data_IF_434555438669
#
_entry.id   IF_434555438669
#
_cell.length_a   1.000
_cell.length_b   1.000
_cell.length_c   1.000
_cell.angle_alpha   90.00
_cell.angle_beta   90.00
_cell.angle_gamma   90.00
#
_symmetry.space_group_name_H-M   'P 1'
#
loop_
_entity.id
_entity.type
_entity.pdbx_description
1 polymer ?
#
# COMPACT_ATOMS: atom_id res chain seq x y z
N UNK A 1 24.78 40.43 31.70
CA UNK A 1 24.65 40.22 30.60
C UNK A 1 25.31 39.35 29.23
N UNK A 2 26.37 39.35 29.66
CA UNK A 2 27.19 38.24 29.05
C UNK A 2 26.68 36.93 28.99
N UNK A 3 26.56 35.84 29.97
CA UNK A 3 26.14 34.78 30.35
C UNK A 3 25.01 34.09 30.13
N UNK A 4 24.12 35.16 29.94
CA UNK A 4 22.84 35.17 29.12
C UNK A 4 22.67 34.76 27.53
N UNK A 5 23.61 35.81 27.08
CA UNK A 5 23.51 35.50 25.66
C UNK A 5 24.71 34.69 24.86
N UNK A 6 25.53 34.05 25.72
CA UNK A 6 25.96 33.06 25.48
C UNK A 6 25.47 31.92 25.72
N UNK A 7 24.75 30.84 26.89
CA UNK A 7 23.77 30.25 27.00
C UNK A 7 22.74 30.17 25.78
N UNK A 8 21.62 31.47 25.29
CA UNK A 8 20.84 31.47 24.53
C UNK A 8 21.65 31.10 22.83
N UNK A 9 22.96 31.33 22.26
CA UNK A 9 23.36 30.84 21.79
C UNK A 9 23.83 29.45 21.33
N UNK A 10 24.18 29.02 22.46
CA UNK A 10 24.67 27.58 22.88
C UNK A 10 22.85 26.42 22.52
N UNK A 11 21.85 27.06 22.74
CA UNK A 11 20.50 26.54 23.17
C UNK A 11 19.87 26.75 21.39
N UNK A 12 20.41 27.84 20.67
CA UNK A 12 20.08 28.16 19.43
C UNK A 12 20.88 26.67 18.35
N UNK A 13 22.73 27.18 18.78
CA UNK A 13 23.23 26.09 17.80
C UNK A 13 23.06 24.48 18.07
N UNK A 14 22.35 23.94 19.82
CA UNK A 14 21.81 22.78 19.91
C UNK A 14 20.81 22.28 19.11
N UNK A 15 19.79 23.77 19.01
CA UNK A 15 18.49 23.05 18.48
C UNK A 15 18.47 23.27 16.86
N UNK A 16 19.60 23.76 16.03
CA UNK A 16 19.95 23.57 14.51
C UNK A 16 20.46 22.33 14.81
N UNK A 17 21.71 21.75 15.67
CA UNK A 17 22.33 20.39 14.66
C UNK A 17 20.74 19.46 15.31
N UNK A 18 20.29 19.32 16.04
CA UNK A 18 19.68 18.13 16.27
C UNK A 18 18.52 18.74 15.00
N UNK A 19 17.39 19.83 14.57
CA UNK A 19 17.23 19.72 13.65
C UNK A 19 17.44 18.93 12.11
N UNK A 20 19.10 19.42 12.10
CA UNK A 20 20.02 19.05 11.21
C UNK A 20 20.03 17.45 11.07
N UNK A 21 20.42 16.95 12.22
CA UNK A 21 20.16 15.46 12.30
C UNK A 21 19.15 14.63 12.29
N UNK A 22 17.99 15.27 12.29
CA UNK A 22 16.81 14.80 12.21
C UNK A 22 15.94 15.51 10.92
N UNK A 23 16.34 15.66 10.04
CA UNK A 23 16.16 16.18 8.81
C UNK A 23 17.21 14.94 7.57
N UNK A 24 18.17 14.54 8.25
CA UNK A 24 19.07 13.68 7.59
C UNK A 24 18.33 12.19 6.96
N UNK A 25 19.22 11.86 5.94
CA UNK A 25 18.62 10.77 5.46
C UNK A 25 19.14 9.35 5.95
N UNK A 26 19.73 9.32 6.88
CA UNK A 26 20.05 8.05 7.75
C UNK A 26 19.55 8.41 9.07
N UNK A 27 18.74 9.18 9.21
CA UNK A 27 18.24 9.08 10.44
C UNK A 27 16.79 8.75 10.27
N UNK A 28 16.24 9.44 9.28
CA UNK A 28 14.89 9.09 8.90
C UNK A 28 14.77 8.09 7.94
N UNK A 29 15.53 7.16 6.91
CA UNK A 29 16.08 5.82 7.20
C UNK A 29 15.54 4.62 8.12
N UNK A 30 16.91 5.03 9.01
CA UNK A 30 16.57 4.53 10.24
C UNK A 30 15.21 4.63 11.20
N UNK A 31 14.78 5.65 11.24
CA UNK A 31 13.69 5.50 11.60
C UNK A 31 12.69 4.90 11.35
N UNK A 32 12.07 5.00 9.68
CA UNK A 32 11.06 4.15 9.42
C UNK A 32 11.35 2.48 9.73
N UNK A 33 12.17 2.40 9.49
CA UNK A 33 12.82 1.09 9.56
C UNK A 33 12.08 0.55 11.08
N UNK A 34 12.96 1.61 11.96
CA UNK A 34 12.81 1.38 13.15
C UNK A 34 11.49 1.17 14.16
N UNK A 35 10.46 1.98 13.15
CA UNK A 35 9.28 1.90 13.76
C UNK A 35 8.61 0.96 13.06
N UNK A 36 8.76 0.47 12.20
CA UNK A 36 8.14 -0.77 11.31
C UNK A 36 8.76 -2.01 12.72
N UNK A 37 9.74 -2.08 12.40
CA UNK A 37 10.36 -3.00 13.56
C UNK A 37 10.20 -3.07 15.11
N UNK A 38 9.89 -2.16 15.69
CA UNK A 38 8.68 -1.73 16.71
C UNK A 38 7.68 -1.92 16.81
N UNK A 39 6.76 -2.02 15.45
CA UNK A 39 5.42 -2.18 15.36
C UNK A 39 5.13 -3.78 15.40
N UNK A 40 6.09 -4.93 14.75
CA UNK A 40 6.35 -6.07 14.47
C UNK A 40 6.73 -6.49 15.58
N UNK A 41 7.42 -5.81 16.55
CA UNK A 41 7.40 -6.17 18.25
C UNK A 41 6.33 -5.84 19.21
N UNK A 42 5.72 -5.34 18.75
CA UNK A 42 4.07 -4.71 19.20
C UNK A 42 3.24 -5.45 19.02
N UNK A 43 3.36 -6.11 17.95
CA UNK A 43 1.87 -7.04 17.19
C UNK A 43 2.49 -8.57 17.77
N UNK A 44 3.60 -8.80 18.06
CA UNK A 44 3.57 -10.55 18.31
C UNK A 44 3.43 -10.07 20.05
N UNK A 45 3.62 -9.14 20.73
CA UNK A 45 2.71 -8.92 21.75
C UNK A 45 1.54 -9.12 22.15
N UNK A 46 0.99 -8.37 21.58
CA UNK A 46 -0.50 -7.60 21.69
C UNK A 46 -1.39 -8.68 20.61
N UNK A 47 -0.61 -9.34 20.05
CA UNK A 47 -1.94 -10.43 19.17
C UNK A 47 -3.21 -9.91 18.40
N UNK A 48 -3.42 -8.51 18.78
CA UNK A 48 -4.72 -7.27 18.30
C UNK A 48 -4.41 -7.21 16.65
N UNK A 49 -5.34 -7.29 16.23
CA UNK A 49 -5.73 -7.21 14.31
C UNK A 49 -5.56 -5.73 13.65
N UNK A 50 -6.02 -4.83 14.53
CA UNK A 50 -6.24 -3.61 14.46
C UNK A 50 -4.12 -3.43 14.59
N UNK A 51 -3.07 -3.50 15.37
CA UNK A 51 -1.68 -3.40 15.60
C UNK A 51 -1.46 -3.85 14.43
N UNK A 52 -1.99 -3.62 12.55
CA UNK A 52 -1.00 -4.36 12.06
C UNK A 52 0.14 -3.43 11.83
N UNK A 53 1.22 -4.14 11.68
CA UNK A 53 2.55 -3.11 11.95
C UNK A 53 2.74 -1.92 10.73
N UNK A 54 2.36 -2.18 9.26
CA UNK A 54 2.17 -0.93 8.25
C UNK A 54 1.38 -0.07 8.98
N UNK A 55 0.12 -0.27 9.90
CA UNK A 55 -0.99 0.59 10.03
C UNK A 55 0.16 1.38 10.93
N UNK A 56 0.34 1.16 12.56
CA UNK A 56 1.05 1.51 13.23
C UNK A 56 2.00 2.57 12.74
N UNK A 57 3.19 1.80 11.68
CA UNK A 57 4.14 2.65 11.39
C UNK A 57 3.72 3.71 10.73
N UNK A 58 3.03 3.75 9.77
CA UNK A 58 2.19 4.86 9.21
C UNK A 58 1.62 6.29 10.47
N UNK A 59 0.88 5.78 11.31
CA UNK A 59 0.43 6.91 12.28
C UNK A 59 1.41 7.54 13.04
N UNK A 60 2.33 6.38 13.43
CA UNK A 60 3.42 6.73 14.21
C UNK A 60 4.33 7.73 13.56
N UNK A 61 5.00 7.65 12.35
CA UNK A 61 5.39 8.64 11.31
C UNK A 61 4.91 9.86 10.64
N UNK A 62 3.78 9.51 10.29
CA UNK A 62 2.89 10.80 9.88
C UNK A 62 2.56 11.48 11.67
N UNK A 63 2.51 11.22 12.53
CA UNK A 63 2.73 11.98 14.43
C UNK A 63 4.64 12.85 13.93
N UNK A 64 5.26 11.79 13.97
CA UNK A 64 6.58 12.76 13.61
C UNK A 64 6.64 13.35 13.46
N UNK A 65 6.70 13.29 11.82
CA UNK A 65 6.93 14.33 11.26
C UNK A 65 5.89 15.57 11.31
N UNK A 66 4.48 15.58 11.82
CA UNK A 66 4.00 16.98 11.84
C UNK A 66 4.63 17.34 13.45
N UNK A 67 4.99 16.36 14.13
CA UNK A 67 5.57 16.90 15.40
C UNK A 67 7.21 17.56 15.41
N UNK A 68 8.01 17.07 14.83
CA UNK A 68 9.22 17.87 14.33
C UNK A 68 9.15 19.00 12.99
N UNK A 69 8.12 19.11 12.23
CA UNK A 69 7.62 20.33 11.72
C UNK A 69 8.78 19.82 9.82
N UNK A 70 8.78 18.26 9.86
CA UNK A 70 9.43 18.03 8.63
C UNK A 70 8.16 17.76 7.37
N UNK A 71 8.29 18.24 6.24
CA UNK A 71 7.84 18.06 5.14
C UNK A 71 7.78 16.86 4.63
N UNK A 72 6.31 17.02 4.41
CA UNK A 72 6.46 15.08 3.68
C UNK A 72 7.43 14.94 2.39
N UNK A 73 7.42 16.10 1.51
CA UNK A 73 8.48 16.03 0.38
C UNK A 73 9.83 15.72 0.89
N UNK A 74 10.33 16.55 1.59
CA UNK A 74 11.63 16.21 2.32
C UNK A 74 12.01 15.21 2.71
N UNK A 75 10.80 14.34 3.61
CA UNK A 75 11.27 13.29 3.69
C UNK A 75 11.17 11.67 2.94
N UNK A 76 10.12 12.16 1.94
CA UNK A 76 10.37 10.98 0.33
C UNK A 76 11.17 11.20 -0.25
N UNK A 77 11.68 12.60 -0.63
CA UNK A 77 12.81 12.69 -1.01
C UNK A 77 14.32 12.11 -0.02
N UNK A 78 14.46 12.45 1.05
CA UNK A 78 15.45 11.40 2.18
C UNK A 78 15.22 10.05 2.09
N UNK A 79 14.27 9.49 1.46
CA UNK A 79 14.24 8.10 1.99
C UNK A 79 13.68 7.19 0.47
N UNK A 80 14.05 8.02 -0.81
CA UNK A 80 13.89 7.14 -1.73
C UNK A 80 14.56 5.76 -2.17
N UNK A 81 15.61 5.41 -1.12
CA UNK A 81 16.12 4.27 -1.13
C UNK A 81 15.02 3.50 -1.17
N UNK A 82 13.70 3.32 -0.15
CA UNK A 82 13.20 2.29 -0.04
C UNK A 82 12.04 2.00 -0.94
N UNK A 83 12.00 3.46 -2.23
CA UNK A 83 11.25 3.18 -3.06
C UNK A 83 11.98 2.33 -4.42
N UNK A 84 12.71 2.51 -4.31
CA UNK A 84 14.32 1.85 -5.24
C UNK A 84 14.27 0.43 -4.72
N UNK A 85 13.76 -0.11 -3.67
CA UNK A 85 14.12 -1.38 -2.90
C UNK A 85 12.56 -2.13 -3.34
N UNK A 86 11.44 -1.10 -3.18
CA UNK A 86 10.55 -1.92 -3.21
C UNK A 86 10.47 -2.32 -5.43
N UNK A 87 10.91 -1.42 -6.04
CA UNK A 87 11.23 -1.88 -7.34
C UNK A 87 11.75 -3.32 -7.40
N UNK A 88 13.11 -3.39 -6.48
CA UNK A 88 13.93 -4.76 -6.65
C UNK A 88 13.25 -5.78 -6.03
N UNK A 89 11.76 -5.39 -4.93
CA UNK A 89 11.44 -6.42 -5.05
C UNK A 89 10.37 -7.19 -5.23
N UNK A 90 9.29 -6.22 -6.48
CA UNK A 90 8.85 -6.77 -7.71
C UNK A 90 9.47 -7.60 -8.56
N UNK A 91 10.38 -7.49 -8.85
CA UNK A 91 11.60 -8.53 -9.74
C UNK A 91 11.97 -9.72 -9.12
N UNK A 92 12.19 -9.69 -7.74
CA UNK A 92 12.39 -10.81 -6.99
C UNK A 92 10.95 -11.56 -6.56
N UNK A 93 9.77 -11.14 -7.06
CA UNK A 93 8.49 -11.72 -7.09
C UNK A 93 8.32 -12.33 -8.30
N UNK A 94 8.89 -11.80 -9.02
CA UNK A 94 8.85 -12.47 -10.68
C UNK A 94 9.36 -13.45 -10.68
N UNK A 95 10.43 -13.42 -9.80
CA UNK A 95 11.56 -14.68 -9.80
C UNK A 95 10.81 -16.00 -9.50
N UNK A 96 10.06 -15.81 -8.26
CA UNK A 96 9.27 -17.09 -7.07
C UNK A 96 8.13 -17.16 -8.07
N UNK A 97 7.28 -16.22 -8.82
CA UNK A 97 6.33 -16.67 -9.77
C UNK A 97 7.01 -17.70 -10.92
N UNK A 98 8.12 -17.38 -11.48
CA UNK A 98 8.78 -17.93 -12.71
C UNK A 98 8.83 -19.33 -12.11
N UNK A 99 9.26 -19.77 -10.40
CA UNK A 99 9.74 -20.68 -9.73
C UNK A 99 7.99 -21.63 -9.60
N UNK A 100 6.68 -21.04 -9.90
CA UNK A 100 5.94 -21.48 -9.50
C UNK A 100 5.25 -21.81 -10.46
N UNK A 101 5.73 -21.64 -11.72
CA UNK A 101 5.03 -21.35 -13.07
C UNK A 101 4.09 -22.34 -13.52
N UNK A 102 4.73 -23.59 -13.02
CA UNK A 102 4.36 -25.28 -13.73
C UNK A 102 3.06 -25.90 -12.59
N UNK A 103 3.21 -24.67 -11.78
CA UNK A 103 2.00 -24.97 -10.82
C UNK A 103 0.68 -24.50 -11.47
N UNK A 104 0.89 -23.20 -12.05
CA UNK A 104 -0.03 -22.13 -12.26
C UNK A 104 -0.68 -22.60 -13.92
N UNK A 105 0.35 -23.13 -14.63
CA UNK A 105 -0.22 -23.52 -16.38
C UNK A 105 -1.52 -24.73 -16.29
N UNK A 106 -1.50 -25.44 -15.27
CA UNK A 106 -3.62 -25.59 -15.44
C UNK A 106 -4.19 -24.58 -15.18
N UNK A 107 -3.73 -23.53 -14.68
CA UNK A 107 -5.45 -22.54 -14.15
C UNK A 107 -4.53 -21.09 -15.13
N UNK A 108 -3.91 -21.18 -16.13
CA UNK A 108 -3.96 -19.67 -16.07
C UNK A 108 -5.26 -18.94 -16.43
N UNK A 109 -6.04 -19.73 -17.73
CA UNK A 109 -7.00 -18.85 -18.18
C UNK A 109 -8.27 -18.63 -16.85
N UNK A 110 -8.34 -19.37 -15.41
CA UNK A 110 -9.03 -19.35 -14.62
C UNK A 110 -8.62 -17.89 -14.03
N UNK A 111 -7.11 -17.89 -14.09
CA UNK A 111 -6.65 -16.51 -13.36
C UNK A 111 -7.07 -15.19 -14.07
N UNK A 112 -6.86 -15.34 -15.48
CA UNK A 112 -7.37 -14.10 -15.98
C UNK A 112 -8.64 -14.30 -15.99
N UNK A 113 -9.56 -14.72 -16.14
CA UNK A 113 -11.28 -14.47 -16.11
C UNK A 113 -11.44 -14.12 -14.33
N UNK A 114 -10.62 -14.60 -13.35
CA UNK A 114 -11.14 -13.85 -12.41
C UNK A 114 -10.38 -12.78 -11.77
N UNK A 115 -9.31 -12.45 -12.67
CA UNK A 115 -8.86 -10.90 -12.18
C UNK A 115 -9.86 -9.72 -13.46
N UNK A 116 -10.16 -10.08 -14.60
CA UNK A 116 -10.50 -9.04 -15.30
C UNK A 116 -12.24 -9.48 -14.74
N UNK A 117 -12.72 -10.09 -14.39
CA UNK A 117 -13.69 -10.09 -13.99
C UNK A 117 -13.89 -9.69 -12.36
N UNK A 118 -12.53 -9.71 -11.50
CA UNK A 118 -12.03 -9.04 -10.21
C UNK A 118 -12.07 -7.43 -10.17
N UNK A 119 -12.04 -7.40 -11.31
CA UNK A 119 -11.50 -5.79 -11.67
C UNK A 119 -12.36 -5.04 -12.29
N UNK A 120 -13.43 -5.68 -12.82
CA UNK A 120 -14.19 -4.75 -13.66
C UNK A 120 -15.68 -4.80 -12.68
N UNK A 121 -15.73 -5.84 -11.33
CA UNK A 121 -16.81 -6.08 -10.40
C UNK A 121 -16.20 -4.56 -9.22
N UNK A 122 -14.83 -4.79 -9.04
CA UNK A 122 -14.56 -3.63 -8.20
C UNK A 122 -14.32 -2.55 -8.62
N UNK A 123 -14.34 -1.84 -9.88
CA UNK A 123 -14.61 -0.79 -10.82
C UNK A 123 -15.76 -0.14 -10.37
N UNK A 124 -16.41 -0.95 -11.13
CA UNK A 124 -17.83 -0.70 -11.17
C UNK A 124 -18.73 -0.44 -9.67
N UNK A 125 -18.35 -1.81 -8.56
CA UNK A 125 -18.88 -1.70 -7.74
C UNK A 125 -18.69 -0.47 -6.92
N UNK A 126 -17.68 0.25 -6.61
CA UNK A 126 -17.25 1.17 -6.19
C UNK A 126 -18.08 2.64 -6.80
N UNK A 127 -17.68 2.65 -8.25
CA UNK A 127 -18.05 3.79 -8.73
C UNK A 127 -19.90 3.68 -8.55
N UNK A 128 -20.63 2.87 -8.69
CA UNK A 128 -21.70 2.88 -8.49
C UNK A 128 -22.04 3.33 -6.67
N UNK A 129 -21.82 2.29 -5.75
CA UNK A 129 -21.78 3.19 -4.65
C UNK A 129 -21.54 4.44 -4.11
N UNK A 130 -19.90 5.20 -4.94
CA UNK A 130 -20.13 6.28 -4.76
C UNK A 130 -20.75 7.41 -5.23
N UNK A 131 -21.24 7.40 -6.60
CA UNK A 131 -22.55 7.77 -7.07
C UNK A 131 -23.74 7.68 -6.27
N UNK A 132 -24.16 6.66 -6.10
CA UNK A 132 -25.33 6.55 -5.05
C UNK A 132 -25.53 7.38 -3.61
N UNK A 133 -24.48 7.32 -3.14
CA UNK A 133 -23.96 8.48 -1.81
C UNK A 133 -23.95 9.96 -2.56
N UNK A 134 -23.99 10.37 -3.92
CA UNK A 134 -23.87 11.45 -4.12
C UNK A 134 -22.33 12.19 -4.00
N UNK A 135 -21.29 11.31 -4.55
CA UNK A 135 -19.86 11.82 -4.66
C UNK A 135 -20.03 12.15 -6.01
N UNK A 136 -19.24 13.21 -5.99
CA UNK A 136 -18.72 13.69 -6.98
C UNK A 136 -17.64 13.30 -8.24
N UNK A 137 -17.49 13.54 -9.69
CA UNK A 137 -17.04 12.66 -10.64
C UNK A 137 -15.53 12.44 -10.20
N UNK A 138 -14.94 13.22 -9.96
CA UNK A 138 -13.64 13.26 -9.30
C UNK A 138 -13.34 12.62 -8.18
N UNK A 139 -14.28 12.49 -7.04
CA UNK A 139 -14.40 11.73 -5.93
C UNK A 139 -14.21 10.18 -6.73
N UNK A 140 -15.08 9.53 -7.65
CA UNK A 140 -15.31 8.49 -8.06
C UNK A 140 -14.33 8.34 -8.87
N UNK A 141 -14.12 9.00 -9.76
CA UNK A 141 -12.54 8.65 -10.65
C UNK A 141 -11.17 8.34 -9.70
N UNK A 142 -11.05 8.89 -8.44
CA UNK A 142 -10.35 8.49 -7.41
C UNK A 142 -10.21 7.21 -6.43
N UNK A 143 -11.72 6.76 -6.88
CA UNK A 143 -11.75 5.49 -6.21
C UNK A 143 -11.67 4.38 -6.89
N UNK A 144 -11.88 4.33 -8.11
CA UNK A 144 -12.16 3.63 -9.16
C UNK A 144 -10.65 2.53 -9.30
N UNK A 145 -9.08 3.02 -9.00
CA UNK A 145 -8.44 2.12 -9.44
C UNK A 145 -7.84 2.09 -7.44
N UNK A 146 -8.88 1.81 -6.39
CA UNK A 146 -8.31 1.30 -5.11
C UNK A 146 -7.75 0.00 -4.86
N UNK A 147 -8.02 -1.07 -5.60
CA UNK A 147 -7.19 -1.95 -5.61
C UNK A 147 -5.80 -2.38 -6.38
N UNK A 148 -5.69 -1.35 -6.73
CA UNK A 148 -3.80 -1.33 -7.46
C UNK A 148 -3.23 -0.87 -6.46
N UNK A 149 -1.52 -1.17 -6.64
CA UNK A 149 -0.03 -0.40 -6.10
C UNK A 149 -0.70 1.10 -6.07
N UNK A 150 -0.39 1.62 -5.42
CA UNK A 150 -0.54 3.62 -5.90
C UNK A 150 0.05 4.08 -6.68
N UNK A 151 1.31 3.79 -7.15
CA UNK A 151 2.01 4.50 -8.46
C UNK A 151 0.68 4.10 -9.47
N UNK A 152 0.53 3.00 -9.29
CA UNK A 152 -0.49 2.78 -11.04
C UNK A 152 -1.96 3.27 -10.57
N UNK A 153 -2.14 3.62 -9.12
CA UNK A 153 -3.43 4.31 -8.93
C UNK A 153 -3.60 5.45 -8.92
N UNK A 154 -2.46 5.80 -8.66
CA UNK A 154 -2.60 7.66 -8.87
C UNK A 154 -1.88 7.90 -10.62
N UNK A 155 -1.65 7.34 -11.27
CA UNK A 155 -1.57 7.75 -12.81
C UNK A 155 -2.79 7.38 -13.07
N UNK A 156 -3.61 6.02 -12.83
CA UNK A 156 -4.93 6.02 -13.53
C UNK A 156 -6.09 7.02 -13.33
N UNK A 157 -5.40 7.45 -11.63
CA UNK A 157 -6.62 8.46 -11.34
C UNK A 157 -6.50 9.60 -11.64
N UNK A 158 -5.56 10.01 -11.90
CA UNK A 158 -4.80 11.82 -12.96
C UNK A 158 -5.35 11.39 -14.13
N UNK A 159 -5.08 10.51 -14.83
CA UNK A 159 -5.67 10.56 -15.86
C UNK A 159 -7.34 10.62 -16.11
N UNK A 160 -7.82 10.26 -15.39
CA UNK A 160 -9.26 9.66 -15.22
C UNK A 160 -9.75 11.07 -14.58
N UNK A 161 -9.18 12.08 -14.27
CA UNK A 161 -9.62 13.39 -13.34
C UNK A 161 -9.95 13.45 -12.11
N UNK A 162 -9.16 11.79 -11.40
CA UNK A 162 -9.46 12.06 -9.93
C UNK A 162 -8.04 12.86 -9.16
N UNK A 163 -8.61 12.83 -7.65
CA UNK A 163 -7.70 13.94 -6.68
C UNK A 163 -6.82 12.71 -6.10
N UNK A 164 -4.97 13.34 -6.95
CA UNK A 164 -4.27 12.14 -6.22
C UNK A 164 -4.07 11.95 -4.84
N UNK A 165 -4.40 12.82 -3.69
CA UNK A 165 -4.31 12.64 -2.42
C UNK A 165 -5.40 11.68 -2.09
N UNK A 166 -6.46 11.65 -2.25
CA UNK A 166 -8.19 11.03 -1.79
C UNK A 166 -7.46 8.91 -2.52
N UNK A 167 -6.77 9.71 -3.86
CA UNK A 167 -6.56 8.35 -4.18
C UNK A 167 -5.26 7.32 -3.59
N UNK A 168 -4.73 8.05 -2.98
CA UNK A 168 -3.87 7.29 -2.16
C UNK A 168 -4.19 7.00 -0.97
N UNK A 169 -4.61 7.67 -0.13
CA UNK A 169 -5.40 7.23 1.51
C UNK A 169 -6.32 5.94 0.45
N UNK A 170 -7.43 6.42 -0.21
CA UNK A 170 -8.67 5.21 -0.66
C UNK A 170 -7.46 3.06 -0.76
N UNK A 171 -6.02 4.00 -1.53
CA UNK A 171 -5.35 2.39 -2.10
C UNK A 171 -4.81 2.02 -0.61
N UNK A 172 -4.36 2.77 0.37
CA UNK A 172 -4.16 2.67 2.17
C UNK A 172 -4.73 1.55 2.62
N UNK A 173 -6.13 2.57 2.70
CA UNK A 173 -7.44 1.99 3.49
C UNK A 173 -8.05 0.55 2.78
N UNK A 174 -7.72 0.42 1.85
CA UNK A 174 -8.35 -0.75 1.06
C UNK A 174 -7.11 -1.71 1.36
N UNK A 175 -6.15 -1.86 1.21
CA UNK A 175 -4.78 -2.25 1.77
C UNK A 175 -4.68 -2.94 3.07
N UNK A 176 -4.59 -1.95 3.42
CA UNK A 176 -4.94 -1.99 5.21
C UNK A 176 -6.57 -3.04 5.66
N UNK A 177 -7.62 -2.80 4.98
CA UNK A 177 -8.21 -3.28 5.64
C UNK A 177 -8.63 -4.86 5.00
N UNK A 178 -8.30 -4.85 3.51
CA UNK A 178 -8.12 -6.32 2.90
C UNK A 178 -6.95 -6.45 3.34
N UNK A 179 -6.25 -7.02 3.73
CA UNK A 179 -5.04 -7.66 4.99
C UNK A 179 -5.41 -8.17 5.96
N UNK A 180 -5.98 -7.14 6.62
CA UNK A 180 -6.55 -7.34 8.18
C UNK A 180 -7.94 -8.37 7.87
N UNK A 181 -9.23 -8.26 6.96
CA UNK A 181 -10.38 -8.92 6.99
C UNK A 181 -10.37 -10.06 5.76
N UNK A 182 -9.39 -10.03 4.85
CA UNK A 182 -9.21 -10.97 3.79
C UNK A 182 -9.20 -12.44 4.28
N UNK A 183 -8.18 -13.05 5.02
CA UNK A 183 -8.41 -14.01 5.57
C UNK A 183 -9.30 -14.84 6.12
N UNK A 184 -9.89 -13.76 6.85
CA UNK A 184 -11.33 -14.05 7.63
C UNK A 184 -12.21 -14.59 6.73
N UNK A 185 -12.47 -13.67 5.47
CA UNK A 185 -13.48 -13.92 4.93
C UNK A 185 -13.38 -15.07 4.17
N UNK A 186 -12.39 -15.46 3.52
CA UNK A 186 -12.22 -15.96 2.84
C UNK A 186 -12.00 -17.22 3.54
N UNK A 187 -11.58 -17.41 4.66
CA UNK A 187 -12.13 -18.53 5.77
C UNK A 187 -13.80 -19.07 6.21
N UNK A 188 -14.47 -18.11 5.82
CA UNK A 188 -16.01 -18.25 5.98
C UNK A 188 -16.77 -18.40 4.72
N UNK A 189 -16.00 -18.03 4.29
CA UNK A 189 -16.96 -18.29 2.40
C UNK A 189 -15.61 -20.00 1.83
N UNK A 190 -15.41 -20.00 2.22
CA UNK A 190 -15.17 -21.87 2.22
C UNK A 190 -14.11 -21.50 1.31
N UNK A 191 -12.95 -20.76 1.15
CA UNK A 191 -11.84 -21.08 -0.18
C UNK A 191 -11.15 -21.67 0.56
N UNK A 192 -10.69 -23.17 -0.02
CA UNK A 192 -9.39 -24.03 0.25
C UNK A 192 -8.11 -23.95 -0.61
N UNK A 193 -8.86 -23.33 -2.08
CA UNK A 193 -7.19 -23.42 -3.01
C UNK A 193 -6.61 -22.27 -2.54
N UNK A 194 -5.17 -23.08 -2.39
CA UNK A 194 -3.86 -21.96 -2.19
C UNK A 194 -3.71 -20.88 -3.58
N UNK A 195 -4.13 -21.07 -4.92
CA UNK A 195 -4.40 -20.00 -5.49
C UNK A 195 -4.94 -19.20 -5.30
N UNK A 196 -6.88 -19.82 -5.41
CA UNK A 196 -7.71 -18.58 -5.54
C UNK A 196 -7.67 -17.89 -3.94
N UNK A 197 -6.74 -17.91 -2.60
CA UNK A 197 -6.52 -17.49 -1.65
C UNK A 197 -5.41 -16.18 -2.09
N UNK A 198 -4.18 -16.77 -2.90
CA UNK A 198 -3.43 -15.69 -3.21
C UNK A 198 -4.06 -14.74 -3.82
N UNK A 199 -4.55 -15.04 -5.39
CA UNK A 199 -5.18 -14.33 -5.91
C UNK A 199 -6.52 -13.10 -5.07
N UNK A 200 -6.88 -13.79 -4.84
CA UNK A 200 -7.94 -12.69 -3.54
C UNK A 200 -7.25 -12.02 -2.99
N UNK A 201 -6.42 -12.29 -2.02
CA UNK A 201 -5.48 -11.27 -1.54
C UNK A 201 -4.63 -10.23 -2.28
N UNK A 202 -4.47 -10.48 -4.10
CA UNK A 202 -3.53 -9.44 -4.45
C UNK A 202 -4.14 -8.75 -4.93
N UNK A 203 -5.03 -9.55 -6.02
CA UNK A 203 -6.53 -8.56 -6.31
C UNK A 203 -7.06 -7.44 -5.64
N UNK A 204 -7.45 -7.84 -4.53
CA UNK A 204 -8.81 -7.04 -3.38
C UNK A 204 -7.33 -5.79 -2.69
N UNK A 205 -6.42 -6.48 -2.28
CA UNK A 205 -5.24 -5.32 -1.17
C UNK A 205 -4.24 -5.39 -1.39
N UNK A 206 -3.49 -5.90 -2.84
CA UNK A 206 -2.68 -5.15 -3.88
C UNK A 206 -1.27 -5.63 -3.07
N UNK A 207 0.08 -4.83 -2.33
CA UNK A 207 0.92 -5.17 -1.75
C UNK A 207 0.64 -5.31 -0.24
N UNK A 208 -0.03 -5.18 0.65
CA UNK A 208 -0.53 -4.99 1.69
C UNK A 208 -1.40 -6.47 1.62
N UNK A 209 -1.97 -7.26 0.46
CA UNK A 209 -2.72 -8.13 0.59
C UNK A 209 -1.73 -9.49 0.38
N UNK A 210 -0.94 -8.78 -0.41
CA UNK A 210 0.51 -9.76 -0.21
C UNK A 210 1.30 -10.34 0.17
N UNK A 211 1.96 -9.11 0.93
CA UNK A 211 2.41 -9.08 2.44
C UNK A 211 1.75 -10.42 3.24
N UNK A 212 0.44 -10.01 3.20
CA UNK A 212 -0.68 -11.15 4.27
C UNK A 212 -0.53 -12.21 3.68
N UNK A 213 -0.61 -12.37 2.31
CA UNK A 213 -0.64 -13.83 1.99
C UNK A 213 0.68 -14.70 2.27
N UNK A 214 1.82 -14.14 2.22
CA UNK A 214 3.12 -14.36 2.50
C UNK A 214 2.70 -15.11 2.95
N UNK A 215 2.29 -14.50 4.41
CA UNK A 215 1.73 -15.17 6.03
C UNK A 215 0.79 -16.62 5.89
N UNK A 216 0.31 -16.82 4.84
CA UNK A 216 -0.64 -17.99 4.67
C UNK A 216 0.09 -19.02 3.97
N UNK A 217 1.46 -18.94 3.38
CA UNK A 217 1.58 -19.34 2.68
C UNK A 217 2.94 -19.09 1.28
N UNK A 218 3.72 -19.98 0.56
CA UNK A 218 4.92 -19.23 -0.20
C UNK A 218 3.98 -19.19 -1.69
N UNK A 219 3.16 -19.81 -1.79
CA UNK A 219 2.01 -20.62 -2.92
C UNK A 219 1.01 -19.38 -3.25
N UNK A 220 0.39 -18.89 -1.72
CA UNK A 220 -0.05 -17.67 -1.66
C UNK A 220 0.00 -16.69 -2.05
N UNK A 221 1.62 -16.17 -1.28
CA UNK A 221 2.63 -15.03 -1.58
C UNK A 221 2.83 -14.97 -2.49
N UNK A 222 3.14 -15.88 -3.78
CA UNK A 222 3.56 -15.77 -5.06
C UNK A 222 2.54 -15.24 -6.32
N UNK A 223 1.53 -16.01 -6.07
CA UNK A 223 0.03 -15.93 -6.69
C UNK A 223 -0.71 -14.59 -6.93
N UNK A 224 -0.32 -14.33 -5.42
CA UNK A 224 -0.57 -12.69 -4.36
C UNK A 224 -0.20 -11.59 -5.64
N UNK A 225 1.79 -11.87 -5.21
CA UNK A 225 2.57 -11.70 -6.20
C UNK A 225 1.75 -10.98 -7.82
N UNK A 226 1.87 -12.20 -8.39
CA UNK A 226 1.46 -12.13 -9.87
C UNK A 226 -0.16 -11.65 -10.11
N UNK A 227 -0.97 -11.67 -8.90
CA UNK A 227 -2.48 -10.65 -9.35
C UNK A 227 -2.37 -9.68 -9.03
N UNK A 228 -0.93 -9.05 -8.39
CA UNK A 228 -0.84 -7.09 -8.42
C UNK A 228 -0.77 -6.80 -9.67
N UNK A 229 0.15 -7.38 -10.09
CA UNK A 229 0.61 -7.38 -12.00
C UNK A 229 -0.77 -6.93 -12.61
N UNK A 230 -1.17 -8.37 -12.69
CA UNK A 230 -2.36 -8.67 -13.65
C UNK A 230 -3.11 -7.52 -13.43
N UNK A 231 -3.96 -7.31 -12.05
CA UNK A 231 -4.89 -5.83 -11.34
C UNK A 231 -4.48 -5.10 -11.99
N UNK A 232 -3.28 -4.43 -12.07
CA UNK A 232 -2.83 -3.20 -12.36
C UNK A 232 -2.97 -2.59 -13.78
N UNK A 233 -2.57 -3.79 -14.55
CA UNK A 233 -2.92 -4.18 -15.96
C UNK A 233 -4.23 -4.18 -16.45
N UNK A 234 -4.89 -4.62 -15.88
CA UNK A 234 -6.68 -4.94 -16.14
C UNK A 234 -7.37 -3.64 -15.75
N UNK A 235 -6.69 -2.54 -14.38
CA UNK A 235 -7.39 -1.70 -13.62
C UNK A 235 -6.90 -0.71 -14.79
N UNK A 236 -5.66 -0.85 -15.06
CA UNK A 236 -5.14 0.47 -15.91
C UNK A 236 -6.11 0.55 -17.68
N UNK A 237 -6.31 -0.43 -18.18
CA UNK A 237 -7.50 -0.69 -19.29
C UNK A 237 -8.87 -0.69 -19.15
N UNK A 238 -9.36 -0.88 -17.72
CA UNK A 238 -10.36 -0.94 -17.15
C UNK A 238 -11.07 -0.18 -17.30
N UNK A 239 -10.55 0.94 -16.40
CA UNK A 239 -11.23 2.23 -16.10
C UNK A 239 -11.14 3.35 -16.73
N UNK A 240 -10.32 3.37 -17.99
CA UNK A 240 -11.07 4.37 -18.71
C UNK A 240 -12.49 4.00 -19.54
N UNK A 241 -12.38 2.74 -19.79
CA UNK A 241 -13.47 2.26 -20.47
C UNK A 241 -14.54 2.35 -19.76
N UNK A 242 -14.49 1.86 -18.95
CA UNK A 242 -15.77 2.14 -17.80
C UNK A 242 -16.36 3.43 -17.29
N UNK A 243 -14.96 3.99 -17.08
CA UNK A 243 -15.27 5.70 -16.79
C UNK A 243 -16.10 6.18 -17.80
N UNK A 244 -16.31 6.12 -18.89
CA UNK A 244 -16.76 6.36 -19.88
C UNK A 244 -18.25 5.97 -19.84
N UNK A 245 -18.55 4.73 -19.49
CA UNK A 245 -19.92 4.10 -19.72
C UNK A 245 -21.06 4.28 -18.67
N UNK A 246 -20.04 4.34 -17.68
CA UNK A 246 -20.32 4.91 -16.16
C UNK A 246 -20.81 6.03 -15.57
#
# INVERSE_FOLDING_TARGET
WWSRNWSRKNGLKKKMMIKEIADSQVFLLTLTVGVYIGAMWLRRKVNWALLHPIFVSIVVLIAFLRLSGIEYEHYMRQTQVIDFLLGLSVVALGYILHDQIYNIRGNVISIVVAILVGSAVGIVSVALIARWMGAEPAVVASLEPKSVTTAIALSVSANSGGIPALTSVAVIVVGVFGGIVGPWVLRRVGVESRIAKGLAMGAAAHALGTARAMELGAVEGAISGLAIGLMGLATAILVPILGKIL
#
